data_IF_364286984742
#
_entry.id   IF_364286984742
#
_cell.length_a   1.000
_cell.length_b   1.000
_cell.length_c   1.000
_cell.angle_alpha   90.00
_cell.angle_beta   90.00
_cell.angle_gamma   90.00
#
_symmetry.space_group_name_H-M   'P 1'
#
loop_
_entity.id
_entity.type
_entity.pdbx_description
1 polymer ?
#
# COMPACT_ATOMS: atom_id res chain seq x y z
N UNK A 1 -14.71 -8.55 8.82
CA UNK A 1 -14.97 -10.23 8.14
C UNK A 1 -13.66 -10.63 7.94
N UNK A 2 -13.08 -10.28 6.72
CA UNK A 2 -12.08 -10.73 6.05
C UNK A 2 -10.75 -10.42 6.66
N UNK A 3 -10.73 -9.70 7.51
CA UNK A 3 -9.21 -9.78 8.17
C UNK A 3 -9.55 -10.58 9.42
N UNK A 4 -10.35 -10.81 10.62
CA UNK A 4 -10.75 -11.53 11.22
C UNK A 4 -10.30 -12.88 10.97
N UNK A 5 -10.86 -13.13 9.87
CA UNK A 5 -10.21 -14.92 8.94
C UNK A 5 -8.89 -15.44 8.87
N UNK A 6 -8.27 -14.26 8.84
CA UNK A 6 -7.20 -14.07 7.88
C UNK A 6 -6.41 -14.92 8.98
N UNK A 7 -6.22 -14.20 9.75
CA UNK A 7 -5.32 -14.27 10.96
C UNK A 7 -5.28 -16.05 11.73
N UNK A 8 -6.55 -16.16 11.72
CA UNK A 8 -6.56 -17.40 12.24
C UNK A 8 -6.42 -18.34 11.04
N UNK A 9 -6.77 -17.96 9.85
CA UNK A 9 -6.46 -19.11 8.62
C UNK A 9 -5.30 -19.51 8.61
N UNK A 10 -4.33 -18.57 8.89
CA UNK A 10 -3.01 -18.39 8.50
C UNK A 10 -2.15 -19.42 9.48
N UNK A 11 -3.21 -19.36 10.87
CA UNK A 11 -2.47 -20.00 12.01
C UNK A 11 -2.61 -22.04 11.65
N UNK A 12 -3.72 -22.17 11.12
CA UNK A 12 -4.23 -23.34 11.25
C UNK A 12 -4.22 -24.08 9.78
N UNK A 13 -3.65 -24.66 9.42
CA UNK A 13 -3.46 -25.47 7.69
C UNK A 13 -4.20 -26.56 7.90
N UNK A 14 -5.35 -26.72 9.22
CA UNK A 14 -6.44 -28.18 8.71
C UNK A 14 -7.54 -27.39 9.61
N UNK A 15 -8.27 -26.50 9.40
CA UNK A 15 -9.46 -26.14 9.75
C UNK A 15 -10.09 -26.87 8.74
N UNK A 16 -11.42 -27.54 9.71
CA UNK A 16 -12.79 -28.37 9.31
C UNK A 16 -14.08 -27.37 9.10
N UNK A 17 -14.83 -27.79 8.52
CA UNK A 17 -16.61 -27.12 8.34
C UNK A 17 -16.81 -26.72 9.85
N UNK A 18 -16.52 -27.90 10.60
CA UNK A 18 -16.99 -27.69 12.19
C UNK A 18 -16.09 -26.70 12.84
N UNK A 19 -14.85 -26.69 12.47
CA UNK A 19 -14.25 -25.12 13.24
C UNK A 19 -14.68 -24.11 12.62
N UNK A 20 -15.18 -23.95 11.88
CA UNK A 20 -15.73 -22.62 11.24
C UNK A 20 -17.27 -22.13 11.79
N UNK A 21 -18.02 -23.29 12.25
CA UNK A 21 -19.40 -23.68 13.07
C UNK A 21 -19.22 -23.32 14.44
N UNK A 22 -17.82 -23.67 14.80
CA UNK A 22 -17.83 -23.79 16.38
C UNK A 22 -18.04 -22.26 16.63
N UNK A 23 -16.43 -21.79 15.47
CA UNK A 23 -16.12 -20.01 15.53
C UNK A 23 -17.29 -18.79 15.39
N UNK A 24 -18.00 -19.20 14.38
CA UNK A 24 -19.07 -18.53 14.13
C UNK A 24 -19.96 -18.45 15.48
N UNK A 25 -19.98 -19.24 15.75
CA UNK A 25 -21.08 -19.71 17.45
C UNK A 25 -20.70 -18.74 18.17
N UNK A 26 -19.30 -18.93 18.36
CA UNK A 26 -18.96 -18.22 19.25
C UNK A 26 -18.61 -16.63 19.04
N UNK A 27 -18.54 -16.29 17.56
CA UNK A 27 -18.84 -14.79 17.21
C UNK A 27 -20.15 -14.41 17.65
N UNK A 28 -20.78 -15.03 17.40
CA UNK A 28 -22.79 -14.52 17.39
C UNK A 28 -22.94 -14.24 18.75
N UNK A 29 -21.98 -15.33 20.14
CA UNK A 29 -22.13 -15.34 21.46
C UNK A 29 -21.70 -14.08 21.94
N UNK A 30 -20.60 -13.77 21.51
CA UNK A 30 -19.74 -13.11 22.14
C UNK A 30 -20.08 -11.41 21.26
N UNK A 31 -21.18 -11.35 20.21
CA UNK A 31 -21.69 -10.56 19.37
C UNK A 31 -22.73 -9.55 20.43
N UNK A 32 -22.17 -8.20 21.09
CA UNK A 32 -23.38 -7.25 21.28
C UNK A 32 -24.66 -6.55 20.43
N UNK A 33 -25.37 -6.54 20.93
CA UNK A 33 -26.85 -5.81 20.14
C UNK A 33 -26.02 -4.56 19.25
N UNK A 34 -25.24 -3.64 19.85
CA UNK A 34 -24.66 -2.74 18.63
C UNK A 34 -23.88 -3.38 17.67
N UNK A 35 -23.24 -4.87 17.86
CA UNK A 35 -22.21 -5.32 16.45
C UNK A 35 -23.43 -5.58 15.80
N UNK A 36 -24.19 -6.74 16.16
CA UNK A 36 -25.46 -6.90 15.61
C UNK A 36 -26.16 -5.88 14.18
N UNK A 37 -26.68 -4.75 14.88
CA UNK A 37 -27.08 -3.56 14.32
C UNK A 37 -26.10 -3.15 13.28
N UNK A 38 -24.81 -2.85 14.01
CA UNK A 38 -24.10 -2.29 12.32
C UNK A 38 -24.09 -3.28 11.10
N UNK A 39 -23.95 -4.79 11.48
CA UNK A 39 -23.84 -5.46 10.50
C UNK A 39 -25.01 -5.35 9.73
N UNK A 40 -25.98 -5.01 10.31
CA UNK A 40 -27.77 -5.02 9.62
C UNK A 40 -27.79 -4.10 8.81
N UNK A 41 -26.91 -2.98 9.58
CA UNK A 41 -27.00 -1.53 8.91
C UNK A 41 -26.39 -1.30 7.80
N UNK A 42 -25.05 -2.08 8.10
CA UNK A 42 -23.93 -2.45 6.54
C UNK A 42 -24.64 -3.35 5.60
N UNK A 43 -25.22 -4.64 5.95
CA UNK A 43 -26.28 -5.15 4.78
C UNK A 43 -27.04 -4.69 4.19
N UNK A 44 -27.71 -3.89 4.77
CA UNK A 44 -28.68 -3.07 4.11
C UNK A 44 -28.57 -1.88 3.37
N UNK A 45 -27.45 -0.95 3.85
CA UNK A 45 -26.64 -0.03 3.36
C UNK A 45 -26.43 -0.07 1.91
N UNK A 46 -27.36 0.94 0.74
CA UNK A 46 -26.87 1.80 -0.50
C UNK A 46 -25.26 1.95 -0.47
N UNK A 47 -24.62 1.01 -1.08
CA UNK A 47 -23.33 1.21 -1.13
C UNK A 47 -23.05 2.28 -2.31
N UNK A 48 -22.43 3.46 -1.66
CA UNK A 48 -22.18 4.47 -2.60
C UNK A 48 -21.19 4.70 -2.87
N UNK A 49 -20.69 5.11 -3.81
CA UNK A 49 -18.99 5.36 -3.82
C UNK A 49 -18.67 6.07 -2.94
N UNK A 50 -17.57 6.01 -2.48
CA UNK A 50 -16.84 7.45 -1.72
C UNK A 50 -16.54 8.14 -2.12
N UNK A 51 -16.64 9.76 -2.78
CA UNK A 51 -15.61 10.24 -3.51
C UNK A 51 -14.23 10.75 -2.31
N UNK A 52 -13.03 10.72 -2.98
CA UNK A 52 -12.54 10.93 -2.32
C UNK A 52 -11.05 11.83 -3.31
N UNK A 53 -10.03 12.33 -2.25
CA UNK A 53 -9.47 13.31 -3.18
C UNK A 53 -8.12 13.06 -2.48
N UNK A 54 -6.56 13.47 -3.12
CA UNK A 54 -5.31 13.74 -2.17
C UNK A 54 -5.30 14.48 -1.23
N UNK A 55 -4.72 13.64 -0.08
CA UNK A 55 -4.57 14.48 1.21
C UNK A 55 -5.96 13.88 1.95
N UNK A 56 -6.71 13.37 1.93
CA UNK A 56 -8.36 12.72 2.63
C UNK A 56 -7.54 11.53 3.30
N UNK A 57 -7.81 11.91 4.78
CA UNK A 57 -7.77 10.84 6.01
C UNK A 57 -9.05 9.92 5.68
N UNK A 58 -8.70 8.62 5.95
CA UNK A 58 -10.05 7.67 5.96
C UNK A 58 -9.68 6.66 7.07
N UNK A 59 -11.19 6.22 7.37
CA UNK A 59 -10.83 5.72 8.73
C UNK A 59 -11.81 3.98 8.18
N UNK A 60 -10.96 2.87 8.43
CA UNK A 60 -11.98 1.67 8.34
C UNK A 60 -11.21 0.60 9.12
N UNK A 61 -12.13 -0.60 9.46
CA UNK A 61 -11.90 -1.30 10.02
C UNK A 61 -10.90 -2.27 10.04
N UNK A 62 -10.07 -3.08 11.18
CA UNK A 62 -9.09 -3.95 10.58
C UNK A 62 -9.43 -5.18 11.71
N UNK A 63 -10.67 -4.48 12.80
CA UNK A 63 -11.06 -5.51 13.62
C UNK A 63 -12.48 -5.24 14.12
N UNK A 64 -13.40 -6.02 14.56
CA UNK A 64 -14.74 -5.98 15.00
C UNK A 64 -14.71 -4.28 15.24
N UNK A 65 -13.96 -3.86 16.35
CA UNK A 65 -14.29 -3.10 17.02
C UNK A 65 -13.12 -1.89 17.15
N UNK A 66 -11.88 -1.73 15.89
CA UNK A 66 -11.12 -1.41 16.18
C UNK A 66 -11.03 -0.87 14.68
N UNK A 67 -10.91 0.24 14.67
CA UNK A 67 -10.39 1.16 13.52
C UNK A 67 -9.21 1.71 13.30
N UNK A 68 -8.74 1.63 12.30
CA UNK A 68 -7.71 2.12 11.57
C UNK A 68 -7.91 3.35 10.92
N UNK A 69 -6.72 4.42 10.57
CA UNK A 69 -6.60 5.02 9.80
C UNK A 69 -5.60 5.45 8.95
N UNK A 70 -5.87 6.12 7.75
CA UNK A 70 -4.73 6.16 7.07
C UNK A 70 -5.06 7.39 5.82
N UNK A 71 -4.31 7.80 5.00
CA UNK A 71 -3.88 9.02 4.33
C UNK A 71 -4.34 8.66 2.64
N UNK A 72 -4.02 9.73 1.55
CA UNK A 72 -4.67 9.41 0.61
C UNK A 72 -3.40 10.15 0.15
N UNK A 73 -2.25 9.48 -0.80
CA UNK A 73 -1.28 10.54 -0.81
C UNK A 73 -1.24 10.52 -2.35
N UNK A 74 -1.64 9.53 -3.01
CA UNK A 74 -1.61 9.70 -4.98
C UNK A 74 -2.53 9.27 -5.31
N UNK A 75 -3.29 9.82 -6.65
CA UNK A 75 -4.26 8.91 -7.37
C UNK A 75 -3.11 8.80 -8.88
N UNK A 76 -2.79 7.62 -8.79
CA UNK A 76 -1.42 7.04 -9.86
C UNK A 76 -2.74 6.98 -11.56
N UNK A 77 -4.28 6.77 -11.30
CA UNK A 77 -5.29 6.70 -12.82
C UNK A 77 -4.64 8.20 -13.38
N UNK A 78 -4.28 9.61 -12.46
CA UNK A 78 -3.85 10.72 -13.13
C UNK A 78 -3.13 10.46 -14.22
N UNK A 79 -2.32 9.73 -14.56
CA UNK A 79 -1.51 9.26 -15.46
C UNK A 79 -2.08 9.36 -16.57
N UNK A 80 -3.14 8.60 -16.57
CA UNK A 80 -3.82 8.02 -17.83
C UNK A 80 -4.79 9.29 -18.46
N UNK A 81 -4.63 10.43 -18.30
CA UNK A 81 -4.83 11.98 -18.45
C UNK A 81 -3.40 12.37 -19.09
N UNK A 82 -2.52 12.11 -18.47
CA UNK A 82 -1.20 12.56 -19.37
C UNK A 82 -1.06 12.43 -20.95
N UNK A 83 -0.50 13.78 -21.21
CA UNK A 83 -0.70 13.44 -22.97
C UNK A 83 0.42 12.71 -23.42
N UNK A 84 1.47 12.49 -22.72
CA UNK A 84 2.40 11.82 -22.56
C UNK A 84 2.56 10.33 -22.44
N UNK A 85 0.96 9.72 -21.92
CA UNK A 85 1.02 8.65 -21.45
C UNK A 85 1.21 7.15 -22.17
N UNK A 86 2.25 7.11 -22.71
CA UNK A 86 2.24 5.66 -23.63
C UNK A 86 1.71 4.09 -23.18
N UNK A 87 0.70 4.23 -23.83
CA UNK A 87 -0.14 2.95 -23.44
C UNK A 87 0.85 1.67 -23.34
N UNK A 88 1.66 1.66 -24.05
CA UNK A 88 2.41 0.69 -24.52
C UNK A 88 3.62 0.26 -23.72
N UNK A 89 3.64 1.26 -22.70
CA UNK A 89 5.26 1.07 -21.63
C UNK A 89 4.17 0.30 -20.06
N UNK A 90 5.03 -0.34 -19.66
CA UNK A 90 4.86 -0.87 -18.36
C UNK A 90 4.47 -0.05 -16.91
N UNK A 91 3.98 1.06 -17.09
CA UNK A 91 3.36 1.84 -16.00
C UNK A 91 2.40 0.89 -15.00
N UNK A 92 3.00 -0.13 -14.04
CA UNK A 92 2.40 -0.88 -13.51
C UNK A 92 1.08 -1.23 -12.60
N UNK A 93 0.84 0.17 -12.32
CA UNK A 93 0.00 1.05 -11.54
C UNK A 93 -1.10 1.45 -12.72
N UNK A 94 -1.01 2.47 -13.63
CA UNK A 94 -1.84 2.86 -14.21
C UNK A 94 -2.41 2.33 -15.05
N UNK A 95 -2.11 0.89 -15.73
CA UNK A 95 -2.89 -0.29 -16.26
C UNK A 95 -4.02 -0.82 -16.05
N UNK A 96 -3.82 -0.63 -14.29
CA UNK A 96 -4.85 -1.44 -13.73
C UNK A 96 -6.52 -0.79 -13.86
N UNK A 97 -7.42 -1.72 -13.84
CA UNK A 97 -8.90 -1.45 -13.75
C UNK A 97 -9.26 -0.85 -12.47
N UNK A 98 -10.02 0.20 -12.68
CA UNK A 98 -10.40 1.20 -11.74
C UNK A 98 -9.23 2.23 -10.96
N UNK A 99 -9.35 2.72 -9.97
CA UNK A 99 -8.24 3.88 -9.29
C UNK A 99 -7.25 3.23 -8.52
N UNK A 100 -6.17 3.16 -8.82
CA UNK A 100 -4.59 2.67 -8.06
C UNK A 100 -4.44 3.77 -7.68
N UNK A 101 -4.19 3.72 -5.70
CA UNK A 101 -4.05 4.84 -5.36
C UNK A 101 -2.80 4.77 -4.38
N UNK A 102 -2.19 5.14 -3.75
CA UNK A 102 -0.66 5.43 -2.97
C UNK A 102 -1.62 6.05 -1.73
N UNK A 103 -1.38 5.10 -0.69
CA UNK A 103 -1.99 5.42 0.06
C UNK A 103 -0.69 5.11 1.50
N UNK A 104 -0.72 5.35 2.94
CA UNK A 104 -0.31 5.55 4.36
C UNK A 104 -0.75 5.19 5.09
N UNK A 105 -0.84 4.32 6.51
CA UNK A 105 -1.74 4.23 7.19
C UNK A 105 -0.83 4.13 8.74
N UNK A 106 -1.80 4.99 9.46
CA UNK A 106 -0.79 5.72 10.63
C UNK A 106 -1.31 4.66 11.95
N UNK A 107 0.26 4.52 12.14
CA UNK A 107 0.52 4.12 13.79
C UNK A 107 -0.50 4.47 14.91
N UNK A 108 -2.08 4.12 14.40
CA UNK A 108 -2.88 4.53 15.57
C UNK A 108 -4.02 3.39 15.23
N UNK A 109 -4.78 3.04 15.94
CA UNK A 109 -6.07 2.19 16.75
C UNK A 109 -6.60 2.69 17.45
N UNK A 110 -7.73 2.89 17.13
CA UNK A 110 -8.75 3.52 18.30
C UNK A 110 -10.56 2.46 18.18
N UNK A 111 -10.76 2.66 18.89
CA UNK A 111 -12.50 2.25 19.09
C UNK A 111 -13.30 2.68 18.18
N UNK A 112 -12.92 3.83 18.03
CA UNK A 112 -14.23 5.14 17.16
C UNK A 112 -13.53 5.68 16.20
N UNK A 113 -14.24 6.48 15.06
CA UNK A 113 -13.71 7.03 14.07
C UNK A 113 -12.98 8.27 14.47
N UNK A 114 -13.50 9.04 15.36
CA UNK A 114 -13.50 10.26 15.80
C UNK A 114 -12.15 10.79 16.36
N UNK A 115 -11.25 10.92 15.38
CA UNK A 115 -9.98 11.92 15.77
C UNK A 115 -9.73 13.22 15.22
N UNK A 116 -8.75 14.06 15.73
CA UNK A 116 -8.00 15.02 15.29
C UNK A 116 -7.00 14.95 14.10
N UNK A 117 -6.89 15.38 13.04
CA UNK A 117 -6.57 15.26 12.27
C UNK A 117 -5.36 15.61 11.70
N UNK A 118 -5.29 16.79 12.35
CA UNK A 118 -3.89 17.76 12.74
C UNK A 118 -3.07 16.42 13.15
N UNK A 119 -3.33 15.56 14.35
CA UNK A 119 -2.81 15.26 15.73
C UNK A 119 -2.74 13.60 14.78
N UNK A 120 -3.34 13.09 14.24
CA UNK A 120 -3.14 11.77 13.51
C UNK A 120 -2.01 12.24 12.42
N UNK A 121 -2.19 12.99 11.64
CA UNK A 121 -0.71 13.68 10.59
C UNK A 121 0.50 13.70 10.94
N UNK A 122 0.36 14.61 12.70
CA UNK A 122 2.25 13.97 13.35
C UNK A 122 2.25 12.50 13.60
N UNK A 123 1.37 11.26 13.68
CA UNK A 123 1.96 9.94 13.85
C UNK A 123 2.92 9.31 12.92
N UNK A 124 3.64 8.50 13.51
CA UNK A 124 4.08 7.61 12.66
C UNK A 124 3.46 6.92 11.52
N UNK A 125 3.01 6.45 10.50
CA UNK A 125 3.14 6.04 9.52
C UNK A 125 3.52 4.33 9.21
N UNK A 126 2.89 3.35 8.63
CA UNK A 126 3.78 2.40 7.67
C UNK A 126 4.25 2.66 6.38
N UNK A 127 4.97 2.03 5.96
CA UNK A 127 5.61 2.42 4.29
C UNK A 127 4.31 2.74 3.58
N UNK A 128 4.33 3.74 2.52
CA UNK A 128 3.38 3.37 1.52
C UNK A 128 2.67 2.33 1.17
N UNK A 129 1.43 2.18 0.64
CA UNK A 129 1.41 1.06 -0.02
C UNK A 129 0.47 1.31 -1.59
N UNK A 130 0.28 0.06 -2.32
CA UNK A 130 -0.41 0.76 -3.47
C UNK A 130 -1.77 0.04 -3.34
N UNK A 131 -3.03 0.69 -3.54
CA UNK A 131 -4.29 0.00 -3.50
C UNK A 131 -5.23 -0.04 -4.46
N UNK A 132 -6.25 -0.44 -4.68
CA UNK A 132 -6.97 -0.26 -5.45
C UNK A 132 -8.45 0.56 -4.94
N UNK A 133 -9.31 1.11 -5.27
CA UNK A 133 -10.25 1.99 -4.80
C UNK A 133 -11.42 1.45 -3.70
N UNK A 134 -11.09 0.34 -4.32
CA UNK A 134 -12.32 -1.10 -3.67
C UNK A 134 -13.26 -0.74 -2.43
N UNK A 135 -11.87 -0.29 -1.47
CA UNK A 135 -12.84 -0.28 0.08
C UNK A 135 -13.08 0.74 -0.06
N UNK A 136 -13.24 1.78 -1.05
CA UNK A 136 -13.90 3.10 -1.27
C UNK A 136 -15.56 3.04 -1.76
N UNK A 137 -15.16 2.09 -2.64
CA UNK A 137 -16.09 1.96 -3.82
C UNK A 137 -17.41 0.41 -3.24
N UNK A 138 -16.51 -0.17 -2.10
CA UNK A 138 -17.69 -0.83 -0.93
C UNK A 138 -18.08 -0.42 0.18
N UNK A 139 -17.39 0.83 0.20
CA UNK A 139 -18.09 1.40 1.80
C UNK A 139 -16.92 0.86 2.88
N UNK A 140 -16.04 -0.01 2.41
CA UNK A 140 -15.65 -0.43 3.83
C UNK A 140 -14.23 0.72 4.41
N UNK A 141 -14.47 1.92 3.75
CA UNK A 141 -13.79 2.80 4.33
C UNK A 141 -14.28 4.39 3.87
N UNK A 142 -13.97 5.11 5.28
CA UNK A 142 -15.34 6.07 5.31
C UNK A 142 -13.92 7.34 5.73
N UNK A 143 -14.21 8.55 4.37
CA UNK A 143 -13.33 9.82 4.48
C UNK A 143 -14.19 10.64 5.75
N UNK A 144 -12.76 10.94 6.28
CA UNK A 144 -13.18 11.52 7.77
C UNK A 144 -12.66 13.21 7.61
N UNK A 145 -11.90 13.53 6.36
CA UNK A 145 -12.01 14.98 6.34
C UNK A 145 -10.57 14.80 5.31
N UNK A 146 -9.80 16.52 4.76
CA UNK A 146 -8.79 16.59 3.88
C UNK A 146 -7.90 17.46 4.77
N UNK A 147 -6.60 17.61 4.68
CA UNK A 147 -5.70 18.62 4.70
C UNK A 147 -4.70 18.22 3.61
N UNK A 148 -3.98 19.61 3.03
CA UNK A 148 -3.15 19.85 2.11
C UNK A 148 -1.97 18.37 2.80
N UNK A 149 -1.05 17.58 1.57
CA UNK A 149 -0.19 17.56 1.76
C UNK A 149 1.05 18.24 1.63
N UNK A 150 2.01 17.90 2.81
CA UNK A 150 3.21 18.25 2.49
C UNK A 150 4.21 17.35 2.03
N UNK A 151 5.09 17.83 1.48
CA UNK A 151 6.18 17.51 0.97
C UNK A 151 7.24 16.33 1.36
N UNK A 152 7.23 16.25 2.94
CA UNK A 152 8.18 15.66 4.04
C UNK A 152 7.16 14.25 3.88
N UNK A 153 5.38 14.47 3.42
CA UNK A 153 4.64 13.27 3.62
C UNK A 153 4.95 12.86 2.09
N UNK A 154 5.19 13.00 1.64
CA UNK A 154 5.48 12.18 0.19
C UNK A 154 6.14 10.93 -0.06
N UNK A 155 5.88 10.33 0.94
CA UNK A 155 6.92 8.60 0.87
C UNK A 155 5.82 7.98 0.05
N UNK A 156 6.58 7.97 -1.37
CA UNK A 156 5.37 7.62 -2.51
C UNK A 156 6.17 5.51 -2.55
N UNK A 157 5.00 4.91 -3.28
CA UNK A 157 5.22 3.80 -3.47
C UNK A 157 6.76 3.52 -4.57
N UNK A 158 7.50 2.46 -4.18
CA UNK A 158 8.83 2.30 -5.18
C UNK A 158 8.54 1.08 -5.84
N UNK A 159 7.91 0.55 -7.32
CA UNK A 159 8.30 -0.73 -7.79
C UNK A 159 9.30 -0.96 -8.79
N UNK A 160 10.09 -1.69 -8.76
CA UNK A 160 10.96 -2.14 -9.87
C UNK A 160 11.13 -3.40 -10.09
N UNK A 161 11.16 -3.61 -11.35
CA UNK A 161 10.78 -5.25 -12.13
C UNK A 161 11.10 -5.37 -13.49
N UNK A 162 11.47 -6.56 -13.91
CA UNK A 162 11.74 -6.22 -15.22
C UNK A 162 9.95 -6.52 -16.05
N UNK A 163 10.29 -6.05 -17.31
CA UNK A 163 8.96 -5.54 -17.74
C UNK A 163 7.92 -7.29 -17.34
N UNK A 164 6.73 -7.04 -17.84
CA UNK A 164 5.36 -7.30 -17.51
C UNK A 164 5.30 -8.18 -18.33
N UNK A 165 4.96 -9.41 -18.75
CA UNK A 165 4.60 -10.06 -19.89
C UNK A 165 3.36 -9.65 -20.83
N UNK A 166 4.29 -9.41 -22.21
CA UNK A 166 2.94 -9.06 -23.13
C UNK A 166 3.38 -7.62 -23.29
N UNK A 167 4.02 -6.83 -22.63
CA UNK A 167 4.90 -5.34 -22.86
C UNK A 167 6.50 -5.66 -23.19
N UNK A 168 7.14 -4.76 -23.56
CA UNK A 168 8.34 -5.02 -24.18
C UNK A 168 9.74 -5.72 -23.17
N UNK A 169 9.72 -6.95 -23.48
CA UNK A 169 10.37 -7.94 -22.46
C UNK A 169 12.17 -7.63 -22.21
N UNK A 170 12.56 -6.48 -23.31
CA UNK A 170 14.12 -6.12 -22.86
C UNK A 170 14.65 -5.48 -21.80
N UNK A 171 13.47 -4.94 -21.50
CA UNK A 171 13.49 -4.12 -20.36
C UNK A 171 13.39 -4.14 -18.67
N UNK A 172 13.71 -3.48 -18.01
CA UNK A 172 13.34 -3.28 -16.59
C UNK A 172 12.88 -1.91 -16.15
N UNK A 173 11.40 -1.76 -15.31
CA UNK A 173 11.55 -0.30 -15.28
C UNK A 173 11.19 -0.38 -13.41
N UNK A 174 11.55 0.91 -12.85
CA UNK A 174 10.89 1.46 -11.83
C UNK A 174 9.99 2.56 -12.32
N UNK A 175 8.69 2.70 -11.09
CA UNK A 175 7.88 3.28 -10.76
C UNK A 175 7.92 3.65 -9.58
N UNK A 176 8.03 4.92 -9.47
CA UNK A 176 8.13 5.98 -8.32
C UNK A 176 7.04 6.75 -8.05
N UNK A 177 5.96 6.55 -7.52
CA UNK A 177 4.79 7.75 -8.11
C UNK A 177 4.50 7.72 -9.18
N UNK A 178 4.18 9.27 -9.65
CA UNK A 178 4.58 9.09 -11.44
C UNK A 178 4.99 8.84 -12.07
N UNK A 179 6.33 9.00 -11.28
CA UNK A 179 7.84 8.76 -12.19
C UNK A 179 7.59 7.74 -12.50
N UNK A 180 8.33 7.52 -13.84
CA UNK A 180 8.50 6.19 -14.56
C UNK A 180 9.69 6.55 -15.42
N UNK A 181 10.94 4.99 -15.35
CA UNK A 181 11.71 5.23 -15.91
C UNK A 181 12.32 3.72 -16.40
N UNK A 182 13.25 3.28 -17.29
CA UNK A 182 13.04 2.57 -17.99
C UNK A 182 14.82 2.58 -18.77
N UNK A 183 15.51 1.16 -17.87
CA UNK A 183 17.03 0.52 -18.75
C UNK A 183 16.42 -0.46 -19.60
N UNK A 184 17.69 -0.83 -20.41
CA UNK A 184 17.75 -1.96 -20.61
C UNK A 184 18.04 -3.41 -19.69
N UNK A 185 16.86 -4.68 -20.31
CA UNK A 185 17.10 -5.49 -19.26
C UNK A 185 18.67 -6.38 -18.84
N UNK A 186 19.32 -5.63 -19.99
CA UNK A 186 20.75 -6.73 -19.55
C UNK A 186 21.64 -5.95 -18.17
N UNK A 187 21.59 -4.52 -18.38
CA UNK A 187 21.99 -3.49 -17.70
C UNK A 187 21.19 -3.96 -16.18
N UNK A 188 20.12 -4.29 -16.31
CA UNK A 188 18.95 -4.36 -14.68
C UNK A 188 19.87 -5.75 -14.31
N UNK A 189 20.08 -6.57 -15.34
CA UNK A 189 20.90 -7.78 -14.71
C UNK A 189 22.02 -7.89 -14.30
N UNK A 190 23.04 -7.26 -15.11
CA UNK A 190 24.30 -6.79 -14.27
C UNK A 190 24.30 -6.09 -12.98
N UNK A 191 23.54 -4.96 -12.46
CA UNK A 191 23.53 -4.39 -11.33
C UNK A 191 22.50 -5.22 -10.49
N UNK A 192 22.17 -6.29 -10.50
CA UNK A 192 21.08 -7.09 -9.95
C UNK A 192 22.29 -8.38 -9.27
N UNK A 193 23.07 -8.64 -10.43
CA UNK A 193 24.13 -9.39 -9.92
C UNK A 193 25.25 -8.76 -9.21
N UNK A 194 25.62 -7.54 -9.50
CA UNK A 194 26.65 -6.81 -8.64
C UNK A 194 26.21 -6.75 -7.72
N UNK A 195 24.71 -6.37 -7.04
CA UNK A 195 24.14 -6.12 -6.02
C UNK A 195 24.18 -7.45 -5.25
N UNK A 196 24.50 -8.52 -5.43
CA UNK A 196 24.62 -10.00 -4.85
C UNK A 196 23.05 -10.17 -4.51
N UNK A 197 21.81 -9.88 -5.24
CA UNK A 197 20.32 -9.80 -4.93
C UNK A 197 19.95 -10.90 -5.68
N UNK A 198 19.02 -11.83 -4.96
CA UNK A 198 18.40 -13.01 -4.92
C UNK A 198 17.22 -12.59 -6.12
N UNK A 199 16.82 -11.68 -6.31
CA UNK A 199 15.19 -11.48 -6.97
C UNK A 199 15.66 -10.89 -8.08
N UNK A 200 14.59 -11.33 -9.10
CA UNK A 200 14.59 -10.59 -10.49
C UNK A 200 13.69 -9.32 -10.01
N UNK A 201 13.19 -8.82 -8.90
CA UNK A 201 12.24 -8.13 -8.86
C UNK A 201 13.15 -7.55 -7.55
N UNK A 202 12.74 -6.23 -7.09
CA UNK A 202 12.90 -5.75 -6.00
C UNK A 202 11.58 -5.26 -5.87
N UNK A 203 11.20 -5.63 -4.70
CA UNK A 203 9.78 -5.00 -4.45
C UNK A 203 8.78 -5.04 -5.47
N UNK A 204 8.45 -6.23 -5.77
CA UNK A 204 7.04 -6.34 -6.55
C UNK A 204 6.01 -6.57 -5.58
N UNK A 205 5.26 -5.35 -4.80
CA UNK A 205 4.20 -5.38 -4.26
C UNK A 205 3.14 -4.92 -4.88
N UNK A 206 2.52 -6.32 -5.36
CA UNK A 206 1.08 -6.58 -5.72
C UNK A 206 0.51 -5.71 -5.03
N UNK A 207 -0.18 -5.03 -6.15
CA UNK A 207 -1.28 -3.74 -5.92
C UNK A 207 -2.33 -4.69 -5.03
N UNK A 208 -2.63 -4.59 -3.57
CA UNK A 208 -3.31 -4.98 -2.66
C UNK A 208 -4.79 -4.76 -2.84
N UNK A 209 -5.77 -5.26 -3.00
CA UNK A 209 -7.25 -5.46 -2.88
C UNK A 209 -7.89 -4.91 -1.70
N UNK A 210 -6.80 -5.53 -0.48
CA UNK A 210 -6.33 -5.02 1.00
C UNK A 210 -5.60 -4.10 1.30
N UNK A 211 -5.80 -3.34 2.29
CA UNK A 211 -4.24 -2.77 3.30
C UNK A 211 -3.84 -3.57 3.77
N UNK A 212 -2.45 -3.55 3.82
CA UNK A 212 -1.51 -4.61 4.29
C UNK A 212 -1.51 -4.03 5.96
N UNK A 213 -1.95 -4.19 7.07
CA UNK A 213 -1.70 -4.06 8.41
C UNK A 213 -1.49 -4.91 9.34
N UNK A 214 -0.81 -6.36 8.77
CA UNK A 214 -0.74 -7.24 9.42
C UNK A 214 0.27 -7.22 10.23
N UNK A 215 1.13 -6.47 10.51
CA UNK A 215 2.17 -5.90 11.88
C UNK A 215 2.04 -4.56 12.47
N UNK A 216 0.91 -3.99 12.25
CA UNK A 216 0.73 -2.80 12.49
C UNK A 216 0.83 -2.46 14.07
N UNK A 217 0.15 -3.38 14.84
CA UNK A 217 0.01 -3.49 16.27
C UNK A 217 1.67 -3.59 16.56
N UNK A 218 2.15 -4.63 16.22
CA UNK A 218 3.79 -4.48 16.30
C UNK A 218 4.56 -3.12 16.19
N UNK A 219 4.53 -2.74 15.11
CA UNK A 219 4.72 -1.52 15.22
C UNK A 219 4.24 -0.48 15.80
N UNK A 220 3.19 -0.33 16.54
CA UNK A 220 2.85 0.39 17.13
C UNK A 220 3.17 0.38 18.84
N UNK A 221 3.44 -1.07 19.26
CA UNK A 221 4.22 -1.31 20.30
C UNK A 221 5.81 -0.62 20.22
N UNK A 222 6.35 -1.32 19.10
CA UNK A 222 7.90 -1.06 18.68
C UNK A 222 8.33 0.43 18.33
N UNK A 223 7.27 1.07 18.11
CA UNK A 223 7.52 2.63 17.41
C UNK A 223 8.04 2.91 16.19
N UNK A 224 8.00 1.66 15.38
CA UNK A 224 9.28 1.85 14.54
C UNK A 224 8.44 0.91 13.49
N UNK A 225 8.63 0.95 11.82
CA UNK A 225 8.06 0.37 11.41
C UNK A 225 9.42 -1.31 10.65
N UNK A 226 9.86 -1.16 11.66
CA UNK A 226 10.86 -3.04 11.34
C UNK A 226 9.88 -4.05 11.64
N UNK A 227 8.66 -4.07 12.44
CA UNK A 227 8.59 -5.83 12.41
C UNK A 227 7.49 -5.70 10.83
N UNK A 228 7.15 -4.30 10.29
CA UNK A 228 7.01 -4.81 8.86
C UNK A 228 7.75 -5.08 7.78
N UNK A 229 8.72 -4.66 8.13
CA UNK A 229 9.69 -5.05 7.21
C UNK A 229 10.57 -6.54 7.14
N UNK A 230 10.12 -7.09 8.68
CA UNK A 230 10.51 -8.44 8.84
C UNK A 230 9.59 -9.73 8.15
N UNK A 231 8.55 -9.41 8.00
CA UNK A 231 7.70 -9.82 6.91
C UNK A 231 8.65 -10.35 5.37
N UNK A 232 9.02 -9.24 5.08
CA UNK A 232 9.31 -9.42 3.60
C UNK A 232 10.76 -9.72 3.74
N UNK A 233 11.81 -9.86 4.73
CA UNK A 233 13.32 -10.39 4.83
C UNK A 233 12.89 -12.30 4.86
N UNK A 234 11.34 -12.78 5.20
CA UNK A 234 11.74 -13.75 4.86
C UNK A 234 11.35 -14.52 3.53
N UNK A 235 10.68 -13.26 2.38
CA UNK A 235 10.42 -13.59 0.88
C UNK A 235 11.97 -13.27 0.46
N UNK A 236 12.90 -12.79 1.14
CA UNK A 236 14.31 -12.49 0.38
C UNK A 236 14.25 -11.27 -0.30
N UNK A 237 13.25 -10.43 -1.02
CA UNK A 237 12.84 -9.13 -1.51
C UNK A 237 13.40 -7.77 -0.58
N UNK A 238 13.98 -7.23 -1.03
CA UNK A 238 14.50 -6.14 -0.51
C UNK A 238 13.96 -5.22 -0.32
N UNK A 239 13.14 -3.90 0.74
CA UNK A 239 12.43 -3.29 0.40
C UNK A 239 13.15 -1.88 0.41
N UNK A 240 13.08 -1.53 -0.69
CA UNK A 240 13.97 0.23 -1.13
C UNK A 240 13.66 1.16 0.44
N UNK A 241 12.38 0.99 1.04
CA UNK A 241 12.40 2.01 1.88
C UNK A 241 12.72 1.72 3.05
N UNK A 242 12.89 0.68 3.59
CA UNK A 242 13.50 -0.40 4.64
C UNK A 242 15.30 0.97 4.91
N UNK A 243 15.15 1.44 6.18
CA UNK A 243 16.85 2.49 6.07
C UNK A 243 17.86 1.57 5.71
N UNK A 244 17.75 0.18 5.98
CA UNK A 244 18.80 -0.34 6.26
C UNK A 244 19.06 -0.75 4.65
N UNK A 245 18.42 -0.62 4.23
CA UNK A 245 18.73 -0.69 2.32
C UNK A 245 18.98 0.57 1.52
N UNK A 246 19.68 1.31 2.54
CA UNK A 246 19.46 2.68 1.57
C UNK A 246 20.79 2.69 0.78
N UNK A 247 21.89 2.02 1.10
CA UNK A 247 22.90 2.11 -0.23
C UNK A 247 22.49 1.03 -1.54
N UNK A 248 21.46 0.57 -1.17
CA UNK A 248 20.98 -0.78 -2.08
C UNK A 248 20.16 0.60 -2.97
N UNK A 249 18.99 1.34 -2.25
CA UNK A 249 18.07 2.36 -3.22
C UNK A 249 19.01 3.66 -3.64
N UNK A 250 20.27 3.95 -3.00
CA UNK A 250 20.85 4.59 -3.90
C UNK A 250 21.21 4.20 -5.46
N UNK A 251 22.04 3.17 -5.47
CA UNK A 251 22.20 2.35 -6.38
C UNK A 251 21.21 2.49 -8.07
N UNK A 252 20.08 1.62 -7.11
CA UNK A 252 18.90 1.52 -7.93
C UNK A 252 18.54 2.60 -8.25
N UNK A 253 18.35 3.72 -7.81
CA UNK A 253 17.78 4.93 -8.30
C UNK A 253 18.84 5.76 -8.95
N UNK A 254 19.80 5.44 -9.13
CA UNK A 254 21.30 6.17 -9.85
C UNK A 254 21.12 5.59 -11.58
N UNK A 255 21.05 3.82 -10.90
CA UNK A 255 20.65 3.53 -12.27
C UNK A 255 19.33 3.72 -13.43
N UNK A 256 18.54 3.99 -12.38
CA UNK A 256 17.03 4.66 -13.70
C UNK A 256 17.17 6.47 -13.56
N UNK A 257 18.63 7.04 -13.32
CA UNK A 257 18.61 8.57 -13.70
C UNK A 257 17.85 9.33 -12.26
N UNK A 258 17.95 8.92 -10.81
CA UNK A 258 16.88 9.16 -10.15
C UNK A 258 17.96 9.09 -9.33
N UNK A 259 17.78 10.40 -8.25
CA UNK A 259 18.71 10.48 -7.06
C UNK A 259 17.88 10.17 -5.51
N UNK A 260 18.18 9.16 -4.96
CA UNK A 260 17.40 8.44 -3.63
C UNK A 260 17.58 9.53 -2.77
N UNK A 261 18.40 10.22 -2.24
CA UNK A 261 18.91 11.32 -1.31
C UNK A 261 17.76 12.63 -1.74
N UNK A 262 17.19 12.90 -2.86
CA UNK A 262 16.39 13.71 -3.09
C UNK A 262 14.62 13.24 -3.01
N UNK A 263 13.81 14.48 -2.47
CA UNK A 263 12.52 14.33 -2.17
C UNK A 263 11.74 13.64 -3.54
N UNK A 264 10.68 13.02 -3.28
CA UNK A 264 9.80 12.75 -4.50
C UNK A 264 9.31 14.08 -5.49
N UNK A 265 9.13 14.92 -4.85
CA UNK A 265 9.02 16.30 -5.51
C UNK A 265 10.27 16.74 -6.22
N UNK A 266 11.39 17.06 -6.00
CA UNK A 266 12.82 17.13 -6.44
C UNK A 266 12.95 15.96 -7.68
N UNK A 267 12.86 14.96 -7.52
CA UNK A 267 12.90 13.79 -8.34
C UNK A 267 11.99 13.77 -9.94
N UNK A 268 10.86 14.13 -9.35
CA UNK A 268 9.54 14.69 -10.63
C UNK A 268 9.75 15.52 -10.99
N UNK A 269 10.80 16.67 -10.62
CA UNK A 269 11.19 17.59 -11.29
C UNK A 269 12.20 17.56 -12.47
N UNK A 270 13.31 16.48 -11.61
CA UNK A 270 14.37 16.27 -12.53
C UNK A 270 13.80 15.24 -13.96
N UNK A 271 12.93 14.70 -13.87
CA UNK A 271 12.13 14.17 -14.61
C UNK A 271 11.66 14.96 -15.61
N UNK A 272 10.63 15.69 -15.24
CA UNK A 272 9.76 16.79 -16.31
C UNK A 272 10.57 17.64 -17.07
N UNK A 273 11.55 18.20 -16.74
CA UNK A 273 12.82 19.01 -17.33
C UNK A 273 13.67 17.91 -18.67
N UNK A 274 13.56 16.93 -18.91
CA UNK A 274 13.95 15.98 -20.03
C UNK A 274 12.86 16.18 -21.36
#
# INVERSE_FOLDING_TARGET
>A
QRTYYSESFMKNKNITINDLKKWLDKWVKESTREDLKEIEEFKNAKRKYCKFKEGDFFAFKISRREWCFGRILLDVSKLRKDENFEKNKNYGLAHLMGKPLIIKVYHKISDNKNIDLKELSKCLALPSQAIMDNIFYYGEAVILGNLPLKPEENDMFISVSESISGIDKNIAYLQYGLIYREIPLSDYEKLIKELKIGAQTLRREGIGFVIDTYKLKECIEAKSNYPFWEKYKKRNIPDLKNPDHIELKRKIFKAFGLDADKTYEENLKMVEVK
#
